data_IF_466934863762
#
_entry.id   IF_466934863762
#
_cell.length_a   1.000
_cell.length_b   1.000
_cell.length_c   1.000
_cell.angle_alpha   90.00
_cell.angle_beta   90.00
_cell.angle_gamma   90.00
#
_symmetry.space_group_name_H-M   'P 1'
#
loop_
_entity.id
_entity.type
_entity.pdbx_description
1 polymer ?
#
# COMPACT_ATOMS: atom_id res chain seq x y z
N UNK A 1 -41.53 8.77 -46.45
CA UNK A 1 -41.07 9.09 -44.95
C UNK A 1 -40.52 8.01 -44.36
N UNK A 2 -39.88 7.76 -43.72
CA UNK A 2 -38.67 7.02 -43.57
C UNK A 2 -37.79 7.46 -42.46
N UNK A 3 -38.92 7.02 -41.49
CA UNK A 3 -38.30 6.65 -40.11
C UNK A 3 -36.69 5.85 -39.82
N UNK A 4 -35.96 6.86 -39.76
CA UNK A 4 -34.54 5.74 -39.17
C UNK A 4 -34.31 5.81 -37.75
N UNK A 5 -34.70 4.40 -37.18
CA UNK A 5 -34.71 4.22 -35.93
C UNK A 5 -32.63 4.44 -35.46
N UNK A 6 -32.19 5.06 -35.12
CA UNK A 6 -30.81 4.82 -34.62
C UNK A 6 -30.99 4.13 -33.01
N UNK A 7 -30.42 2.81 -33.29
CA UNK A 7 -30.45 2.29 -31.67
C UNK A 7 -28.86 2.85 -30.87
N UNK A 8 -28.85 3.18 -30.01
CA UNK A 8 -28.22 3.29 -28.98
C UNK A 8 -27.43 2.16 -28.77
N UNK A 9 -26.51 2.03 -29.08
CA UNK A 9 -25.59 0.87 -28.57
C UNK A 9 -24.85 0.86 -27.15
N UNK A 10 -25.49 0.39 -26.30
CA UNK A 10 -25.12 0.48 -24.32
C UNK A 10 -23.88 0.10 -24.74
N UNK A 11 -23.10 0.42 -24.72
CA UNK A 11 -21.30 0.61 -24.25
C UNK A 11 -21.54 -0.14 -22.71
N UNK A 12 -20.92 -1.60 -22.65
CA UNK A 12 -21.23 -2.73 -21.75
C UNK A 12 -19.88 -2.13 -21.01
N UNK A 13 -19.68 -1.64 -19.68
CA UNK A 13 -18.86 -1.60 -19.21
C UNK A 13 -17.46 -2.36 -18.95
N UNK A 14 -16.29 -1.69 -20.28
CA UNK A 14 -15.09 -2.00 -20.33
C UNK A 14 -14.96 -3.08 -18.42
N UNK A 15 -14.59 -4.89 -18.58
CA UNK A 15 -14.20 -5.44 -17.44
C UNK A 15 -12.65 -5.14 -17.19
N UNK A 16 -12.05 -4.31 -16.97
CA UNK A 16 -10.93 -3.86 -16.93
C UNK A 16 -10.49 -4.91 -15.04
N UNK A 17 -11.22 -5.56 -14.39
CA UNK A 17 -11.00 -5.77 -13.91
C UNK A 17 -9.91 -7.49 -13.67
N UNK A 18 -9.99 -8.00 -15.01
CA UNK A 18 -9.56 -9.26 -15.20
C UNK A 18 -8.11 -9.37 -15.64
N UNK A 19 -7.35 -7.95 -15.31
CA UNK A 19 -6.02 -8.42 -16.18
C UNK A 19 -4.86 -8.20 -14.77
N UNK A 20 -5.48 -8.28 -13.39
CA UNK A 20 -4.68 -8.14 -12.57
C UNK A 20 -4.52 -9.30 -11.38
N UNK A 21 -3.30 -9.42 -11.24
CA UNK A 21 -2.79 -10.58 -10.40
C UNK A 21 -2.78 -10.09 -8.69
N UNK A 22 -3.90 -10.92 -8.14
CA UNK A 22 -3.65 -10.67 -6.39
C UNK A 22 -2.63 -11.31 -5.84
N UNK A 23 -1.96 -10.17 -5.25
CA UNK A 23 -0.28 -10.55 -4.96
C UNK A 23 -0.67 -10.98 -2.97
N UNK A 24 -1.82 -10.70 -2.45
CA UNK A 24 -1.92 -10.84 -1.21
C UNK A 24 -3.50 -10.51 -0.89
N UNK A 25 -4.06 -11.13 0.14
CA UNK A 25 -5.26 -10.45 0.05
C UNK A 25 -5.74 -11.39 2.11
N UNK A 26 -5.66 -10.03 2.68
CA UNK A 26 -5.45 -10.69 4.40
C UNK A 26 -6.73 -9.74 5.28
N UNK A 27 -6.88 -9.82 6.00
CA UNK A 27 -7.87 -9.19 6.69
C UNK A 27 -8.08 -7.83 6.79
N UNK A 28 -6.84 -6.93 6.91
CA UNK A 28 -6.07 -5.95 6.59
C UNK A 28 -7.18 -4.96 4.84
N UNK A 29 -5.54 -6.10 4.27
CA UNK A 29 -6.02 -5.23 2.71
C UNK A 29 -6.05 -6.57 1.70
N UNK A 30 -6.40 -5.96 0.49
CA UNK A 30 -6.26 -6.67 -0.95
C UNK A 30 -5.39 -5.99 -1.46
N UNK A 31 -3.93 -6.31 -1.78
CA UNK A 31 -3.41 -5.79 -2.84
C UNK A 31 -3.24 -6.68 -3.92
N UNK A 32 -2.83 -6.05 -5.25
CA UNK A 32 -3.41 -6.83 -6.07
C UNK A 32 -1.70 -5.49 -7.49
N UNK A 33 -1.33 -6.51 -7.86
CA UNK A 33 -0.14 -5.45 -8.79
C UNK A 33 -0.73 -5.74 -10.73
N UNK A 34 -0.89 -4.67 -10.82
CA UNK A 34 -1.05 -4.40 -12.63
C UNK A 34 -0.04 -4.85 -13.41
N UNK A 35 -0.73 -5.52 -14.78
CA UNK A 35 0.86 -4.80 -15.37
C UNK A 35 1.26 -3.97 -16.11
N UNK A 36 0.91 -3.04 -15.46
CA UNK A 36 1.30 -1.60 -15.44
C UNK A 36 2.46 -1.06 -15.30
N UNK A 37 2.80 -2.41 -14.31
CA UNK A 37 3.83 -2.09 -12.55
C UNK A 37 3.44 -1.36 -11.76
N UNK A 38 2.00 -1.06 -11.68
CA UNK A 38 1.46 -0.06 -10.29
C UNK A 38 0.68 -1.64 -9.32
N UNK A 39 0.75 -0.67 -7.84
CA UNK A 39 -0.02 -1.68 -6.94
C UNK A 39 -0.68 -1.09 -6.54
N UNK A 40 -1.59 -1.69 -6.76
CA UNK A 40 -3.09 -1.11 -6.20
C UNK A 40 -3.64 -1.72 -4.74
N UNK A 41 -3.75 -1.15 -3.84
CA UNK A 41 -4.12 -1.70 -2.44
C UNK A 41 -5.61 -1.08 -1.61
N UNK A 42 -6.98 -1.83 -1.77
CA UNK A 42 -7.82 -1.82 -0.91
C UNK A 42 -7.86 -2.00 0.76
N UNK A 43 -8.06 -1.15 1.35
CA UNK A 43 -8.02 -1.13 2.89
C UNK A 43 -9.28 -1.73 3.19
N UNK A 44 -9.31 -2.45 4.25
CA UNK A 44 -10.27 -3.05 4.86
C UNK A 44 -10.52 -3.39 6.47
N UNK A 45 -11.10 -3.95 7.19
CA UNK A 45 -10.95 -4.79 8.34
C UNK A 45 -11.24 -3.24 9.35
N UNK A 46 -10.26 -3.88 10.77
CA UNK A 46 -9.73 -3.14 11.61
C UNK A 46 -9.13 -1.60 11.53
N UNK A 47 -9.82 -0.26 11.71
CA UNK A 47 -9.48 0.93 11.60
C UNK A 47 -8.16 1.29 10.04
N UNK A 48 -9.25 0.18 9.25
CA UNK A 48 -8.72 0.28 7.50
C UNK A 48 -8.80 1.97 7.27
N UNK A 49 -9.50 3.03 7.65
CA UNK A 49 -9.44 4.45 7.33
C UNK A 49 -8.08 5.22 7.91
N UNK A 50 -7.88 4.62 9.42
CA UNK A 50 -6.75 5.75 9.72
C UNK A 50 -5.66 4.69 8.81
N UNK A 51 -5.15 3.65 8.33
CA UNK A 51 -4.27 3.09 7.77
C UNK A 51 -4.16 3.71 6.49
N UNK A 52 -5.00 4.23 6.06
CA UNK A 52 -5.19 4.40 4.38
C UNK A 52 -4.29 5.68 4.75
N UNK A 53 -5.45 6.37 5.64
CA UNK A 53 -5.13 8.31 5.86
C UNK A 53 -3.10 8.20 6.14
N UNK A 54 -3.13 7.46 6.96
CA UNK A 54 -1.75 7.36 7.50
C UNK A 54 -0.71 6.99 6.21
N UNK A 55 -0.82 5.79 5.76
CA UNK A 55 -0.34 5.70 4.69
C UNK A 55 -0.01 6.78 3.99
N UNK A 56 -1.54 7.11 3.23
CA UNK A 56 -0.88 8.32 1.84
C UNK A 56 -0.23 9.36 2.40
N UNK A 57 -0.13 10.16 3.45
CA UNK A 57 0.01 11.03 4.34
C UNK A 57 1.76 10.62 4.49
N UNK A 58 2.23 9.23 4.99
CA UNK A 58 3.75 9.26 5.15
C UNK A 58 4.25 9.40 3.53
N UNK A 59 3.22 8.56 2.55
CA UNK A 59 3.97 8.41 0.92
C UNK A 59 4.09 9.84 0.49
N UNK A 60 2.85 10.76 0.89
CA UNK A 60 3.02 12.46 0.07
C UNK A 60 4.46 12.90 1.14
N UNK A 61 4.00 13.03 2.31
CA UNK A 61 5.09 13.56 3.15
C UNK A 61 6.63 13.56 2.89
N UNK A 62 7.12 12.03 2.30
CA UNK A 62 8.40 11.20 1.59
C UNK A 62 8.35 11.88 0.26
N UNK A 63 8.16 12.21 -0.48
CA UNK A 63 7.77 12.73 -1.97
C UNK A 63 8.12 14.06 -1.62
N UNK A 64 7.46 14.62 -0.82
CA UNK A 64 8.05 16.21 -0.69
C UNK A 64 9.46 15.92 -0.12
N UNK A 65 10.14 14.88 0.37
CA UNK A 65 11.55 14.87 1.07
C UNK A 65 12.36 14.24 -0.71
N UNK A 66 12.35 14.32 -1.75
CA UNK A 66 12.68 13.43 -2.78
C UNK A 66 12.90 12.01 -2.05
N UNK A 67 12.28 11.12 -1.13
CA UNK A 67 12.82 10.13 -0.61
C UNK A 67 12.50 9.14 -2.20
N UNK A 68 13.56 8.43 -2.52
CA UNK A 68 13.59 8.07 -3.96
C UNK A 68 13.17 6.23 -4.23
N UNK A 69 13.35 5.90 -2.60
CA UNK A 69 13.37 4.53 -2.37
C UNK A 69 12.00 3.96 -1.55
N UNK A 70 11.01 4.70 -2.03
CA UNK A 70 9.17 4.24 -1.69
C UNK A 70 8.67 4.66 -2.81
N UNK A 71 7.36 3.87 -2.68
CA UNK A 71 6.31 3.93 -3.62
C UNK A 71 5.91 5.39 -3.85
N UNK A 72 5.77 5.74 -4.85
CA UNK A 72 4.96 6.99 -4.89
C UNK A 72 3.40 6.68 -5.31
N UNK A 73 2.54 7.96 -4.68
CA UNK A 73 1.11 7.71 -4.92
C UNK A 73 1.09 8.56 -6.41
N UNK A 74 0.03 7.44 -7.04
CA UNK A 74 -0.38 7.62 -8.78
C UNK A 74 -1.90 7.82 -8.42
N UNK A 75 -2.74 7.21 -7.48
CA UNK A 75 -4.12 7.42 -7.80
C UNK A 75 -4.15 7.21 -6.18
N UNK A 76 -5.94 7.96 -5.86
CA UNK A 76 -6.23 7.78 -4.38
C UNK A 76 -7.88 7.84 -4.49
N UNK A 77 -8.62 6.97 -3.76
CA UNK A 77 -9.69 7.29 -3.80
C UNK A 77 -9.80 7.08 -1.78
N UNK A 78 -10.46 8.04 -1.00
CA UNK A 78 -11.35 8.36 0.20
C UNK A 78 -12.09 7.62 0.22
N UNK A 79 -13.55 7.36 -0.47
CA UNK A 79 -14.62 6.72 -0.07
C UNK A 79 -14.75 5.19 -0.40
N UNK A 80 -13.61 4.75 -1.08
CA UNK A 80 -13.55 3.23 -1.23
C UNK A 80 -11.70 2.66 -0.43
N UNK A 81 -11.54 3.79 0.19
CA UNK A 81 -9.86 3.30 0.93
C UNK A 81 -8.57 2.77 -0.26
N UNK A 82 -9.09 3.28 -0.99
CA UNK A 82 -8.15 2.43 -2.41
C UNK A 82 -6.95 3.56 -2.63
N UNK A 83 -5.42 2.79 -2.78
CA UNK A 83 -4.30 3.66 -3.20
C UNK A 83 -4.19 2.94 -4.19
N UNK A 84 -3.15 3.70 -5.00
CA UNK A 84 -2.30 2.96 -6.08
C UNK A 84 -0.80 3.50 -6.24
N UNK A 85 -0.09 2.96 -5.99
CA UNK A 85 1.17 3.55 -5.66
C UNK A 85 2.33 2.72 -7.12
N UNK A 86 3.09 3.12 -7.40
CA UNK A 86 4.07 2.59 -8.06
C UNK A 86 4.57 1.16 -7.49
N UNK A 87 5.51 0.24 -8.23
CA UNK A 87 5.66 -0.91 -7.64
C UNK A 87 7.71 -0.53 -7.41
N UNK A 88 7.82 -0.99 -6.23
CA UNK A 88 9.33 -0.70 -5.76
C UNK A 88 10.20 -1.86 -6.06
N UNK A 89 9.82 -2.69 -6.80
CA UNK A 89 10.17 -4.27 -7.34
C UNK A 89 10.12 -5.63 -6.21
N UNK A 90 10.58 -6.40 -6.67
CA UNK A 90 10.26 -7.57 -6.11
C UNK A 90 10.51 -7.84 -4.12
N UNK A 91 10.52 -9.30 -3.73
CA UNK A 91 10.35 -9.27 -2.34
C UNK A 91 11.51 -9.72 -2.39
N UNK A 92 12.46 -9.74 -1.08
CA UNK A 92 13.47 -10.12 -0.75
C UNK A 92 12.97 -10.82 0.41
N UNK A 93 13.97 -12.56 0.06
CA UNK A 93 13.39 -13.34 1.13
C UNK A 93 14.49 -13.23 2.29
N UNK A 94 15.78 -13.21 2.09
CA UNK A 94 16.79 -12.78 3.20
C UNK A 94 17.54 -11.91 2.53
N UNK A 95 17.71 -10.91 4.30
CA UNK A 95 18.28 -9.92 4.38
C UNK A 95 19.19 -10.09 6.02
N UNK A 96 20.36 -9.99 6.13
CA UNK A 96 20.90 -9.61 7.61
C UNK A 96 20.20 -8.23 8.09
N UNK A 97 19.83 -8.64 9.64
CA UNK A 97 19.59 -7.61 10.49
C UNK A 97 20.57 -6.03 10.21
N UNK A 98 21.81 -6.19 10.19
CA UNK A 98 22.66 -4.84 9.67
C UNK A 98 22.37 -4.55 8.52
N UNK A 99 22.20 -5.08 7.56
CA UNK A 99 21.43 -4.14 6.60
C UNK A 99 19.74 -3.89 6.35
N UNK A 100 19.28 -4.95 6.92
CA UNK A 100 17.57 -3.97 7.69
C UNK A 100 18.10 -3.25 8.20
N UNK A 101 18.32 -2.85 9.22
CA UNK A 101 18.69 -1.47 9.90
C UNK A 101 19.27 -0.77 9.71
N UNK A 102 20.22 -0.42 8.40
CA UNK A 102 20.53 0.32 7.60
C UNK A 102 19.60 0.93 6.68
N UNK A 103 18.84 0.22 6.18
CA UNK A 103 17.77 0.93 5.25
C UNK A 103 16.66 1.36 6.19
N UNK A 104 16.27 1.01 7.41
CA UNK A 104 14.68 1.87 8.08
C UNK A 104 15.86 2.66 8.80
N UNK A 105 17.07 3.06 9.36
CA UNK A 105 17.85 4.07 9.56
C UNK A 105 18.26 5.19 8.36
N UNK A 106 18.30 4.84 7.22
CA UNK A 106 18.17 5.86 6.22
C UNK A 106 16.75 6.17 5.79
N UNK A 107 15.52 5.83 6.22
CA UNK A 107 14.45 5.99 6.07
C UNK A 107 13.97 7.15 6.99
N UNK A 108 14.74 6.67 8.50
CA UNK A 108 14.60 7.83 9.21
C UNK A 108 15.20 9.20 8.94
N UNK A 109 16.59 9.45 8.65
CA UNK A 109 17.20 10.25 8.14
C UNK A 109 15.42 11.57 7.31
N UNK A 110 14.76 10.85 6.45
CA UNK A 110 13.66 11.17 5.56
C UNK A 110 12.93 11.78 6.80
N UNK A 111 13.15 11.55 7.67
CA UNK A 111 11.90 12.13 8.78
C UNK A 111 10.63 11.33 9.14
N UNK A 112 10.74 9.89 9.11
CA UNK A 112 9.88 8.77 8.69
C UNK A 112 10.65 7.47 9.65
N UNK A 113 9.91 7.06 11.00
CA UNK A 113 10.03 6.00 11.46
C UNK A 113 8.96 5.09 10.98
N UNK A 114 9.66 4.03 10.77
CA UNK A 114 8.65 2.44 10.14
C UNK A 114 8.52 1.73 11.34
N UNK A 115 6.82 1.72 12.32
CA UNK A 115 6.78 1.14 13.10
C UNK A 115 7.16 -0.38 13.25
N UNK A 116 6.45 -1.11 12.07
CA UNK A 116 6.62 -2.47 11.06
C UNK A 116 7.86 -2.57 10.46
N UNK A 117 8.97 -2.32 11.19
CA UNK A 117 10.60 -2.54 10.26
C UNK A 117 10.66 -3.72 10.16
N UNK A 118 10.20 -5.02 9.52
CA UNK A 118 10.80 -6.35 8.84
C UNK A 118 11.20 -6.45 7.54
N UNK A 119 11.75 -7.06 7.25
CA UNK A 119 12.19 -7.78 5.94
C UNK A 119 10.92 -7.73 5.16
N UNK A 120 10.05 -7.92 5.11
CA UNK A 120 8.60 -8.53 4.52
C UNK A 120 8.09 -6.71 4.11
N UNK A 121 8.43 -5.99 4.50
CA UNK A 121 8.57 -4.87 4.34
C UNK A 121 9.62 -3.82 3.21
N UNK A 122 10.68 -4.33 2.67
CA UNK A 122 11.82 -4.18 2.44
C UNK A 122 11.13 -5.23 1.08
N UNK A 123 11.52 -4.09 -0.21
CA UNK A 123 11.81 -5.01 -1.57
C UNK A 123 12.81 -4.55 -2.35
N UNK A 124 13.57 -5.09 -3.39
CA UNK A 124 15.06 -5.19 -4.36
C UNK A 124 14.21 -4.62 -5.84
N UNK A 125 14.70 -3.29 -5.84
CA UNK A 125 14.09 -2.60 -7.35
C UNK A 125 15.26 -3.01 -8.18
N UNK A 126 15.46 -3.84 -8.93
CA UNK A 126 16.85 -4.01 -10.15
C UNK A 126 17.08 -2.88 -10.92
N UNK A 127 15.94 -2.15 -11.56
CA UNK A 127 16.14 -0.72 -12.04
C UNK A 127 16.92 0.22 -11.40
N UNK A 128 16.64 0.19 -10.09
CA UNK A 128 16.90 1.23 -9.66
C UNK A 128 18.52 0.62 -9.01
N UNK A 129 18.63 -0.90 -8.32
CA UNK A 129 19.83 -1.22 -7.86
C UNK A 129 20.09 -1.28 -6.48
N UNK A 130 18.55 -0.86 -6.07
CA UNK A 130 18.64 -0.41 -4.26
C UNK A 130 17.45 -1.31 -3.61
N UNK A 131 17.65 -1.29 -2.40
CA UNK A 131 16.36 -1.43 -1.46
C UNK A 131 15.19 -0.53 -1.44
N UNK A 132 14.09 -1.02 -1.11
CA UNK A 132 12.89 0.01 -1.27
C UNK A 132 12.19 -0.25 0.47
N UNK A 133 11.56 0.73 0.69
CA UNK A 133 10.85 0.50 1.90
C UNK A 133 8.88 0.29 1.22
N UNK A 134 8.13 -0.40 1.74
CA UNK A 134 7.13 -0.39 1.24
C UNK A 134 5.84 -1.06 2.57
N UNK A 135 5.04 -0.43 2.55
CA UNK A 135 3.81 -0.39 3.59
C UNK A 135 3.59 0.10 4.85
N UNK A 136 3.76 1.66 4.74
CA UNK A 136 3.27 2.75 5.74
C UNK A 136 2.01 2.87 6.30
N UNK A 137 1.44 1.90 6.92
CA UNK A 137 0.56 1.95 6.92
C UNK A 137 0.24 2.15 8.82
N UNK A 138 1.63 2.28 9.25
CA UNK A 138 1.80 2.29 10.80
C UNK A 138 3.64 3.06 11.02
N UNK A 139 3.41 3.97 9.65
CA UNK A 139 4.69 4.27 10.12
C UNK A 139 4.79 5.81 10.66
N UNK A 140 5.42 6.36 11.29
CA UNK A 140 5.36 7.59 11.72
C UNK A 140 6.37 8.60 11.37
N UNK A 141 5.94 9.99 11.08
CA UNK A 141 6.23 11.30 10.99
C UNK A 141 6.96 11.90 12.09
N UNK A 142 8.03 12.18 12.21
CA UNK A 142 8.98 12.63 13.07
C UNK A 142 9.12 14.05 13.20
N UNK A 143 8.03 14.64 12.44
CA UNK A 143 8.43 16.66 12.36
C UNK A 143 6.76 16.25 13.06
N UNK A 144 7.53 17.67 13.98
CA UNK A 144 6.05 17.87 14.90
C UNK A 144 5.08 18.35 14.00
N UNK A 145 3.56 18.28 14.38
CA UNK A 145 2.53 18.94 13.77
C UNK A 145 1.53 17.21 13.03
N UNK A 146 2.39 16.67 12.88
CA UNK A 146 1.97 14.78 12.05
C UNK A 146 0.76 14.84 13.57
N UNK A 147 0.38 14.34 12.71
CA UNK A 147 -0.71 13.23 14.16
C UNK A 147 0.22 12.00 14.20
N UNK A 148 0.09 11.06 15.10
CA UNK A 148 0.73 9.80 15.85
C UNK A 148 0.34 8.71 14.65
N UNK A 149 0.86 7.33 14.77
CA UNK A 149 0.60 6.02 13.67
C UNK A 149 -0.68 5.89 14.41
N UNK A 150 -1.86 5.09 13.35
CA UNK A 150 -2.26 4.06 13.85
C UNK A 150 -1.75 3.42 15.05
N UNK A 151 -2.17 2.43 16.10
CA UNK A 151 -1.38 1.50 17.03
C UNK A 151 -1.83 0.55 16.12
N UNK A 152 -0.17 -0.83 15.91
CA UNK A 152 -0.29 -2.15 15.47
C UNK A 152 -1.53 -3.01 16.90
N UNK A 153 -2.20 -3.05 16.28
CA UNK A 153 -2.78 -4.28 17.33
C UNK A 153 -1.95 -5.57 17.55
N UNK A 154 -2.11 -5.81 19.04
CA UNK A 154 -1.55 -7.37 19.37
C UNK A 154 -1.69 -8.43 18.95
N UNK A 155 -0.73 -9.03 18.95
CA UNK A 155 -1.04 -10.77 18.39
C UNK A 155 -2.34 -11.41 18.85
N UNK A 156 -2.78 -10.97 19.96
CA UNK A 156 -3.60 -11.45 20.97
C UNK A 156 -5.11 -10.88 19.89
N UNK A 157 -5.18 -9.41 19.60
CA UNK A 157 -6.30 -9.16 19.01
C UNK A 157 -6.47 -9.09 17.83
N UNK A 158 -5.73 -10.11 16.91
CA UNK A 158 -5.33 -10.89 15.73
C UNK A 158 -6.00 -11.68 15.79
N UNK A 159 -6.02 -12.57 17.00
CA UNK A 159 -6.49 -14.22 16.95
C UNK A 159 -8.04 -13.99 17.25
N UNK A 160 -8.38 -12.97 17.58
CA UNK A 160 -9.58 -12.56 17.95
C UNK A 160 -10.50 -12.69 16.75
N UNK A 161 -9.66 -11.70 15.97
CA UNK A 161 -10.66 -11.16 14.47
C UNK A 161 -10.63 -12.51 13.40
N UNK A 162 -9.59 -13.70 13.69
CA UNK A 162 -9.80 -14.68 12.52
C UNK A 162 -10.79 -15.88 12.95
N UNK A 163 -11.58 -15.52 14.16
CA UNK A 163 -12.06 -16.51 14.47
C UNK A 163 -13.84 -16.05 14.12
N UNK A 164 -14.44 -14.19 13.71
CA UNK A 164 -15.13 -14.11 13.31
C UNK A 164 -15.34 -14.50 12.01
N UNK A 165 -14.59 -14.07 11.29
CA UNK A 165 -14.93 -14.44 9.75
C UNK A 165 -14.84 -15.89 9.73
N UNK A 166 -14.64 -16.73 10.41
CA UNK A 166 -14.79 -18.61 10.32
C UNK A 166 -16.63 -19.15 10.47
N UNK A 167 -17.18 -17.93 11.53
CA UNK A 167 -18.76 -18.23 11.91
C UNK A 167 -19.97 -17.68 10.96
N UNK A 168 -19.50 -16.86 9.75
CA UNK A 168 -20.16 -16.46 8.73
C UNK A 168 -20.34 -17.58 7.43
#
# INVERSE_FOLDING_TARGET
>A
MFCSNLAFAQEKPCNFIKFMEEAKNTARAVVRIGYDGLVHKTFKGPQARERYENELRVLQFLDQQDCSFVPKVVKKDNSELYLVTTSCGGRVDHLSDKKKERIFAELKQYGVCHDDAEVRNITYNAQMGRFCVIDFEFATILKPGYPPSPKMESVADRSAWQQKDSDE
#
